data_IF_142948756948
#
_entry.id   IF_142948756948
#
_cell.length_a   1.000
_cell.length_b   1.000
_cell.length_c   1.000
_cell.angle_alpha   90.00
_cell.angle_beta   90.00
_cell.angle_gamma   90.00
#
_symmetry.space_group_name_H-M   'P 1'
#
loop_
_entity.id
_entity.type
_entity.pdbx_description
1 polymer ?
#
# COMPACT_ATOMS: atom_id res chain seq x y z
N UNK A 1 39.29 -16.38 -15.63
CA UNK A 1 38.47 -16.07 -16.08
C UNK A 1 38.66 -15.12 -17.07
N UNK A 2 39.02 -14.10 -16.95
CA UNK A 2 39.31 -12.59 -17.82
C UNK A 2 39.63 -12.93 -19.54
N UNK A 3 40.61 -14.03 -19.31
CA UNK A 3 41.19 -13.89 -20.89
C UNK A 3 40.18 -14.58 -21.83
N UNK A 4 38.99 -15.22 -20.96
CA UNK A 4 38.06 -15.83 -22.13
C UNK A 4 36.67 -15.26 -22.77
N UNK A 5 36.61 -14.17 -21.50
CA UNK A 5 35.95 -13.23 -22.03
C UNK A 5 36.34 -12.20 -22.98
N UNK A 6 37.47 -11.87 -22.65
CA UNK A 6 37.79 -10.65 -23.88
C UNK A 6 38.17 -11.94 -25.19
N UNK A 7 38.49 -12.82 -25.52
CA UNK A 7 38.95 -13.74 -26.84
C UNK A 7 37.11 -13.72 -27.35
N UNK A 8 36.22 -13.83 -26.40
CA UNK A 8 34.69 -14.13 -26.76
C UNK A 8 34.41 -12.41 -27.49
N UNK A 9 34.76 -11.79 -26.67
CA UNK A 9 34.30 -10.20 -26.96
C UNK A 9 35.08 -9.85 -28.35
N UNK A 10 36.93 -10.17 -28.20
CA UNK A 10 37.27 -9.83 -30.04
C UNK A 10 36.46 -10.72 -31.08
N UNK A 11 35.91 -12.17 -31.14
CA UNK A 11 35.39 -12.61 -31.70
C UNK A 11 34.19 -11.72 -32.37
N UNK A 12 33.28 -11.71 -31.12
CA UNK A 12 31.97 -10.92 -31.66
C UNK A 12 32.08 -9.14 -32.03
N UNK A 13 33.54 -8.80 -31.74
CA UNK A 13 33.70 -7.48 -32.53
C UNK A 13 34.34 -7.92 -34.03
N UNK A 14 34.59 -8.58 -34.33
CA UNK A 14 35.21 -8.88 -35.48
C UNK A 14 34.11 -9.51 -36.39
N UNK A 15 33.31 -10.59 -35.85
CA UNK A 15 31.65 -11.24 -36.37
C UNK A 15 30.97 -9.09 -37.23
N UNK A 16 30.90 -8.66 -36.11
CA UNK A 16 30.13 -7.45 -36.30
C UNK A 16 30.46 -6.66 -37.58
N UNK A 17 32.03 -6.44 -37.68
CA UNK A 17 32.46 -5.67 -38.47
C UNK A 17 32.38 -6.39 -39.97
N UNK A 18 33.10 -7.95 -39.56
CA UNK A 18 32.46 -8.71 -40.86
C UNK A 18 31.41 -8.50 -41.73
N UNK A 19 30.09 -8.63 -40.80
CA UNK A 19 28.84 -8.51 -41.18
C UNK A 19 27.95 -7.52 -40.30
N UNK A 20 28.15 -6.03 -41.38
CA UNK A 20 27.95 -4.97 -40.97
C UNK A 20 26.32 -4.96 -40.76
N UNK A 21 25.94 -5.22 -42.42
CA UNK A 21 24.33 -5.52 -42.45
C UNK A 21 23.32 -6.23 -41.48
N UNK A 22 23.82 -7.21 -41.45
CA UNK A 22 23.08 -8.30 -39.94
C UNK A 22 23.16 -7.29 -38.97
N UNK A 23 24.24 -7.20 -38.75
CA UNK A 23 24.69 -6.20 -37.09
C UNK A 23 23.37 -5.46 -36.62
N UNK A 24 23.22 -4.33 -37.87
CA UNK A 24 22.51 -3.45 -38.25
C UNK A 24 21.32 -3.83 -37.59
N UNK A 25 20.66 -4.65 -38.48
CA UNK A 25 19.33 -5.43 -38.98
C UNK A 25 19.04 -6.07 -36.86
N UNK A 26 19.85 -6.70 -36.38
CA UNK A 26 19.64 -7.15 -35.39
C UNK A 26 19.74 -5.97 -34.29
N UNK A 27 20.28 -5.00 -34.37
CA UNK A 27 20.39 -3.81 -33.48
C UNK A 27 19.13 -2.99 -33.81
N UNK A 28 18.86 -2.74 -34.73
CA UNK A 28 17.38 -2.26 -34.99
C UNK A 28 16.20 -2.71 -34.54
N UNK A 29 16.04 -4.20 -34.79
CA UNK A 29 15.03 -5.23 -34.21
C UNK A 29 15.19 -5.21 -32.65
N UNK A 30 16.06 -5.25 -32.11
CA UNK A 30 16.23 -5.19 -30.81
C UNK A 30 15.84 -2.95 -30.04
N UNK A 31 16.49 -2.36 -30.22
CA UNK A 31 15.95 -1.23 -30.40
C UNK A 31 13.99 -1.02 -30.69
N UNK A 32 13.88 -1.49 -31.59
CA UNK A 32 12.32 -1.59 -31.81
C UNK A 32 11.51 -2.47 -30.89
N UNK A 33 11.89 -3.82 -30.72
CA UNK A 33 11.34 -4.40 -29.45
C UNK A 33 11.31 -3.70 -27.67
N UNK A 34 12.54 -2.87 -27.81
CA UNK A 34 12.90 -2.39 -26.79
C UNK A 34 11.67 -0.81 -26.67
N UNK A 35 11.93 -0.11 -27.91
CA UNK A 35 10.70 1.14 -27.66
C UNK A 35 9.07 0.45 -27.60
N UNK A 36 9.09 -0.54 -27.83
CA UNK A 36 7.65 -0.84 -27.76
C UNK A 36 7.22 -1.33 -26.15
N UNK A 37 7.84 -1.93 -25.95
CA UNK A 37 8.61 -2.48 -24.06
C UNK A 37 8.36 -1.25 -23.23
N UNK A 38 8.92 -0.63 -24.12
CA UNK A 38 9.23 1.08 -23.13
C UNK A 38 7.46 1.59 -23.11
N UNK A 39 6.92 1.88 -24.28
CA UNK A 39 5.72 2.04 -24.63
C UNK A 39 4.73 1.64 -23.45
N UNK A 40 4.74 -0.26 -23.70
CA UNK A 40 3.93 -0.54 -22.78
C UNK A 40 4.12 -0.58 -21.33
N UNK A 41 5.32 -0.19 -20.68
CA UNK A 41 5.94 -0.25 -19.31
C UNK A 41 5.20 1.37 -18.95
N UNK A 42 5.13 2.53 -20.10
CA UNK A 42 4.99 4.05 -20.14
C UNK A 42 3.74 4.30 -19.67
N UNK A 43 2.44 2.52 -20.33
CA UNK A 43 1.35 2.80 -20.29
C UNK A 43 0.76 2.00 -18.70
N UNK A 44 1.13 0.50 -18.64
CA UNK A 44 0.53 -0.22 -17.30
C UNK A 44 1.33 0.13 -16.57
N UNK A 45 2.80 0.44 -15.90
CA UNK A 45 3.30 1.48 -14.81
C UNK A 45 3.65 2.90 -15.06
N UNK A 46 2.48 3.76 -15.09
CA UNK A 46 2.80 4.77 -14.62
C UNK A 46 3.34 5.29 -13.54
N UNK A 47 4.70 5.69 -13.83
CA UNK A 47 5.59 5.71 -13.44
C UNK A 47 5.17 6.95 -12.15
N UNK A 48 5.39 6.87 -10.71
CA UNK A 48 4.67 7.74 -9.81
C UNK A 48 5.64 9.03 -10.26
N UNK A 49 6.41 9.59 -10.86
CA UNK A 49 7.22 10.93 -11.12
C UNK A 49 5.91 12.08 -11.04
N UNK A 50 5.09 11.97 -11.31
CA UNK A 50 4.13 13.47 -10.92
C UNK A 50 4.30 13.32 -9.72
N UNK A 51 5.37 14.45 -9.73
CA UNK A 51 5.33 15.24 -8.56
C UNK A 51 4.60 14.81 -7.32
N UNK A 52 5.23 14.35 -6.55
CA UNK A 52 3.89 13.94 -5.13
C UNK A 52 4.88 15.11 -4.38
N UNK A 53 4.16 16.67 -4.43
CA UNK A 53 4.45 17.73 -3.83
C UNK A 53 3.36 17.08 -3.11
N UNK A 54 2.45 16.11 -2.09
CA UNK A 54 1.63 16.40 -1.08
C UNK A 54 2.04 17.87 -0.23
N UNK A 55 1.59 18.62 -0.47
CA UNK A 55 1.25 19.88 0.78
C UNK A 55 1.46 19.29 1.87
N UNK A 56 2.15 19.62 3.15
CA UNK A 56 2.18 19.11 4.63
C UNK A 56 0.39 19.46 4.84
N UNK A 57 -0.26 18.55 5.38
CA UNK A 57 -1.85 18.88 5.72
C UNK A 57 -1.20 19.64 6.93
N UNK A 58 -1.22 20.61 7.11
CA UNK A 58 -1.34 21.18 8.59
C UNK A 58 -2.09 21.62 9.36
N UNK A 59 -3.17 21.00 8.52
CA UNK A 59 -3.79 20.13 9.94
C UNK A 59 -5.03 19.42 9.56
N UNK A 60 -4.21 18.26 9.94
CA UNK A 60 -5.45 16.93 9.78
C UNK A 60 -6.39 16.73 10.61
N UNK A 61 -7.74 17.53 11.27
CA UNK A 61 -8.63 16.90 12.45
C UNK A 61 -9.18 15.51 11.31
N UNK A 62 -8.97 14.55 11.60
CA UNK A 62 -9.24 12.80 11.33
C UNK A 62 -8.81 12.45 9.91
N UNK A 63 -7.23 12.18 10.39
CA UNK A 63 -7.17 11.11 9.54
C UNK A 63 -7.02 9.83 10.01
N UNK A 64 -8.14 9.55 10.24
CA UNK A 64 -8.64 8.19 11.07
C UNK A 64 -8.33 7.14 10.00
N UNK A 65 -6.56 5.93 10.12
CA UNK A 65 -6.44 5.34 9.02
C UNK A 65 -7.56 4.31 8.45
N UNK A 66 -7.78 4.39 7.06
CA UNK A 66 -7.82 3.54 6.31
C UNK A 66 -7.85 2.12 6.38
N UNK A 67 -7.11 1.56 7.78
CA UNK A 67 -7.04 0.33 7.96
C UNK A 67 -7.79 0.36 9.66
N UNK A 68 -8.50 -0.94 9.47
CA UNK A 68 -8.92 -1.92 9.68
C UNK A 68 -10.28 -2.90 10.34
N UNK A 69 -10.94 -3.30 9.40
CA UNK A 69 -12.00 -3.55 9.40
C UNK A 69 -12.12 -5.02 10.47
N UNK A 70 -10.90 -5.57 10.48
CA UNK A 70 -10.16 -6.71 11.67
C UNK A 70 -10.06 -6.16 12.80
N UNK A 71 -9.27 -5.14 13.10
CA UNK A 71 -9.68 -4.52 14.35
C UNK A 71 -11.02 -4.33 15.40
N UNK A 72 -12.00 -3.40 14.57
CA UNK A 72 -12.99 -3.04 15.21
C UNK A 72 -13.88 -3.94 15.56
N UNK A 73 -14.18 -5.29 14.81
CA UNK A 73 -14.95 -6.41 15.65
C UNK A 73 -14.45 -6.80 16.82
N UNK A 74 -12.95 -6.84 17.64
CA UNK A 74 -12.79 -7.24 18.58
C UNK A 74 -12.48 -6.13 19.61
N UNK A 75 -12.65 -4.64 19.20
CA UNK A 75 -12.93 -3.57 20.24
C UNK A 75 -14.03 -3.23 20.54
N UNK A 76 -15.22 -4.05 19.18
CA UNK A 76 -16.57 -3.62 19.45
C UNK A 76 -17.29 -4.98 20.60
N UNK A 77 -16.17 -6.16 20.21
CA UNK A 77 -16.42 -7.07 21.47
C UNK A 77 -16.35 -6.83 22.49
N UNK A 78 -15.18 -6.25 22.80
CA UNK A 78 -14.98 -5.52 24.75
C UNK A 78 -15.65 -4.65 25.07
N UNK A 79 -16.24 -3.46 24.31
CA UNK A 79 -17.34 -2.51 24.44
C UNK A 79 -18.30 -3.35 24.87
N UNK A 80 -18.85 -4.21 24.16
CA UNK A 80 -20.45 -5.06 24.36
C UNK A 80 -19.98 -6.00 25.45
N UNK A 81 -18.68 -6.57 25.83
CA UNK A 81 -18.92 -7.69 27.17
C UNK A 81 -18.02 -6.18 28.48
N UNK A 82 -17.88 -5.38 28.27
CA UNK A 82 -18.13 -4.50 29.38
C UNK A 82 -19.07 -3.33 29.56
N UNK A 83 -20.18 -3.07 28.16
CA UNK A 83 -21.97 -3.01 28.62
C UNK A 83 -22.60 -4.07 29.67
N UNK A 84 -22.20 -5.42 29.23
CA UNK A 84 -22.90 -6.56 30.15
C UNK A 84 -22.63 -6.46 31.37
N UNK A 85 -21.39 -5.89 31.80
CA UNK A 85 -21.18 -6.02 33.04
C UNK A 85 -21.64 -4.77 33.93
N UNK A 86 -21.91 -3.86 33.15
CA UNK A 86 -22.74 -2.48 33.55
C UNK A 86 -24.04 -2.99 33.52
N UNK A 87 -24.57 -3.04 32.90
CA UNK A 87 -25.83 -4.00 32.93
C UNK A 87 -26.03 -5.18 34.14
N UNK A 88 -25.20 -5.97 34.37
CA UNK A 88 -25.74 -6.22 35.67
C UNK A 88 -25.45 -5.82 36.76
N UNK A 89 -24.67 -4.67 36.94
CA UNK A 89 -24.47 -3.57 38.01
C UNK A 89 -26.03 -2.84 38.27
N UNK A 90 -26.44 -2.45 36.78
CA UNK A 90 -27.61 -1.92 36.76
C UNK A 90 -29.17 -3.12 37.53
N UNK A 91 -28.71 -4.27 37.22
CA UNK A 91 -29.85 -5.14 37.74
C UNK A 91 -29.51 -5.57 39.24
N UNK A 92 -28.58 -5.14 39.48
CA UNK A 92 -27.88 -5.75 41.01
C UNK A 92 -28.44 -4.16 41.81
N UNK A 93 -28.85 -2.97 41.21
CA UNK A 93 -29.24 -1.82 42.00
C UNK A 93 -27.79 -1.16 42.47
N UNK A 94 -26.35 -1.60 41.76
CA UNK A 94 -25.35 -0.67 42.59
C UNK A 94 -24.32 -0.16 41.63
N UNK A 95 -25.13 0.28 40.72
CA UNK A 95 -24.90 1.61 39.59
C UNK A 95 -24.63 2.76 39.80
N UNK A 96 -23.22 3.53 39.31
CA UNK A 96 -22.99 4.28 40.50
C UNK A 96 -22.71 5.40 39.32
N UNK A 97 -23.18 6.97 39.48
CA UNK A 97 -23.01 7.97 38.52
C UNK A 97 -21.90 7.81 37.73
N UNK A 98 -20.40 7.52 38.19
CA UNK A 98 -19.68 7.07 37.05
C UNK A 98 -19.79 6.38 36.10
N UNK A 99 -20.77 5.22 36.59
CA UNK A 99 -20.98 3.79 35.85
C UNK A 99 -21.89 4.39 34.55
N UNK A 100 -22.81 5.47 34.74
CA UNK A 100 -23.77 6.04 33.66
C UNK A 100 -22.26 7.24 32.43
N UNK A 101 -21.81 7.68 33.03
CA UNK A 101 -21.19 8.12 32.34
C UNK A 101 -19.75 7.53 31.16
N UNK A 102 -19.37 6.59 32.13
CA UNK A 102 -18.99 5.50 31.17
C UNK A 102 -19.60 4.28 30.13
N UNK A 103 -20.86 4.75 30.53
CA UNK A 103 -21.80 3.91 29.50
C UNK A 103 -21.86 4.55 28.06
N UNK A 104 -22.14 5.68 28.80
CA UNK A 104 -22.49 6.75 27.28
C UNK A 104 -20.98 6.93 26.19
N UNK A 105 -20.02 6.94 27.39
CA UNK A 105 -18.70 7.37 26.43
C UNK A 105 -18.59 5.84 25.31
N UNK A 106 -18.74 4.58 26.41
CA UNK A 106 -18.86 3.41 25.32
C UNK A 106 -19.85 2.75 24.57
N UNK A 107 -21.27 3.63 24.41
CA UNK A 107 -22.09 3.52 23.38
C UNK A 107 -21.27 4.45 22.60
N UNK A 108 -21.03 5.39 22.58
CA UNK A 108 -20.44 6.44 21.57
C UNK A 108 -19.33 6.05 20.50
N UNK A 109 -18.79 5.40 21.75
CA UNK A 109 -17.52 4.86 20.80
C UNK A 109 -17.73 3.57 20.06
N UNK A 110 -19.06 2.90 20.59
CA UNK A 110 -19.55 1.28 19.80
C UNK A 110 -20.21 2.00 19.04
N UNK A 111 -21.19 3.66 18.80
CA UNK A 111 -21.37 3.87 17.23
C UNK A 111 -20.17 4.01 16.18
N UNK A 112 -18.95 5.07 17.18
CA UNK A 112 -18.45 5.40 15.81
C UNK A 112 -17.62 4.29 15.27
N UNK A 113 -17.61 3.12 16.00
CA UNK A 113 -16.71 1.72 15.18
C UNK A 113 -17.54 1.07 14.29
N UNK A 114 -18.92 1.58 14.37
CA UNK A 114 -20.27 0.61 13.83
C UNK A 114 -20.30 1.42 12.27
N UNK A 115 -20.58 2.76 12.70
CA UNK A 115 -20.76 3.66 11.59
C UNK A 115 -19.62 4.52 10.70
N UNK A 116 -18.41 4.46 11.18
CA UNK A 116 -17.48 4.89 10.51
C UNK A 116 -17.21 6.09 10.54
N UNK A 117 -18.31 7.04 11.32
CA UNK A 117 -17.56 8.49 11.57
C UNK A 117 -16.89 8.73 12.67
#
# INVERSE_FOLDING_TARGET
>A
MSNILKQKGQKWIQWAVQNPKKFFTYSMILLSVSFIASIIQGIFFPSETAFKIRPPVLYSKNKVNQSFPVNNDKEMEQIVNELKILKVKRDQNTLKKEDSLRIDYLFNQYQNLKNGH
#
